data_IF_201659481753
#
_entry.id   IF_201659481753
#
_cell.length_a   1.000
_cell.length_b   1.000
_cell.length_c   1.000
_cell.angle_alpha   90.00
_cell.angle_beta   90.00
_cell.angle_gamma   90.00
#
_symmetry.space_group_name_H-M   'P 1'
#
loop_
_entity.id
_entity.type
_entity.pdbx_description
1 polymer ?
#
# COMPACT_ATOMS: atom_id res chain seq x y z
N UNK A 1 -60.53 7.50 2.35
CA UNK A 1 -59.66 7.63 1.53
C UNK A 1 -57.77 6.54 1.75
N UNK A 2 -58.12 5.68 2.44
CA UNK A 2 -56.84 4.92 3.50
C UNK A 2 -56.22 3.66 1.95
N UNK A 3 -55.25 4.28 1.22
CA UNK A 3 -54.60 3.29 0.64
C UNK A 3 -54.10 2.16 1.34
N UNK A 4 -53.96 1.07 1.61
CA UNK A 4 -53.44 0.75 3.17
C UNK A 4 -52.04 0.66 3.27
N UNK A 5 -52.06 0.64 4.77
CA UNK A 5 -50.53 0.46 5.38
C UNK A 5 -49.85 -0.60 5.26
N UNK A 6 -50.81 -1.40 5.05
CA UNK A 6 -50.10 -2.97 4.81
C UNK A 6 -49.71 -2.69 3.55
N UNK A 7 -50.41 -2.12 2.22
CA UNK A 7 -49.35 -2.81 0.68
C UNK A 7 -48.32 -1.75 0.75
N UNK A 8 -47.83 -1.16 1.66
CA UNK A 8 -46.82 0.22 1.54
C UNK A 8 -45.60 -0.92 2.22
N UNK A 9 -46.27 -1.29 3.24
CA UNK A 9 -45.17 -2.65 4.05
C UNK A 9 -45.03 -3.41 3.50
N UNK A 10 -45.83 -4.78 2.84
CA UNK A 10 -45.57 -5.58 1.80
C UNK A 10 -44.82 -4.99 0.58
N UNK A 11 -44.85 -3.92 -0.05
CA UNK A 11 -44.27 -3.69 -1.34
C UNK A 11 -42.95 -3.25 -0.98
N UNK A 12 -42.27 -2.15 0.67
CA UNK A 12 -41.09 -2.62 1.21
C UNK A 12 -40.40 -3.60 1.29
N UNK A 13 -41.12 -4.32 1.88
CA UNK A 13 -40.13 -5.70 1.76
C UNK A 13 -40.08 -6.61 0.93
N UNK A 14 -40.80 -6.71 -0.41
CA UNK A 14 -40.46 -7.01 -1.56
C UNK A 14 -39.52 -6.55 -2.40
N UNK A 15 -39.34 -5.24 -2.51
CA UNK A 15 -38.43 -4.22 -2.93
C UNK A 15 -36.87 -4.50 -2.06
N UNK A 16 -36.85 -4.53 -0.39
CA UNK A 16 -35.79 -4.83 0.42
C UNK A 16 -35.38 -6.27 0.28
N UNK A 17 -36.15 -7.15 -0.21
CA UNK A 17 -35.72 -8.49 -0.41
C UNK A 17 -35.12 -9.06 -1.68
N UNK A 18 -35.49 -8.20 -2.97
CA UNK A 18 -34.96 -8.02 -3.79
C UNK A 18 -33.28 -7.49 -3.93
N UNK A 19 -33.57 -6.31 -3.31
CA UNK A 19 -32.30 -5.48 -3.23
C UNK A 19 -30.90 -6.61 -2.75
N UNK A 20 -31.56 -7.05 -1.06
CA UNK A 20 -30.76 -8.00 -0.37
C UNK A 20 -30.01 -9.22 -0.89
N UNK A 21 -31.13 -9.63 -2.33
CA UNK A 21 -30.45 -10.85 -3.24
C UNK A 21 -29.21 -10.35 -4.09
N UNK A 22 -29.90 -9.32 -4.44
CA UNK A 22 -29.27 -8.96 -5.73
C UNK A 22 -27.37 -8.27 -5.10
N UNK A 23 -27.81 -7.76 -3.81
CA UNK A 23 -26.63 -7.46 -2.82
C UNK A 23 -25.92 -8.52 -2.71
N UNK A 24 -26.44 -9.78 -2.49
CA UNK A 24 -25.41 -10.61 -1.74
C UNK A 24 -25.02 -11.59 -2.73
N UNK A 25 -25.47 -10.98 -4.39
CA UNK A 25 -25.04 -11.87 -5.38
C UNK A 25 -23.90 -10.90 -5.58
N UNK A 26 -23.77 -9.61 -5.79
CA UNK A 26 -22.95 -9.12 -6.22
C UNK A 26 -21.66 -8.66 -5.72
N UNK A 27 -21.73 -8.70 -3.96
CA UNK A 27 -20.73 -9.00 -3.22
C UNK A 27 -19.42 -10.24 -3.78
N UNK A 28 -19.91 -11.16 -3.78
CA UNK A 28 -18.57 -12.75 -4.50
C UNK A 28 -18.70 -12.08 -5.76
N UNK A 29 -19.14 -11.73 -6.38
CA UNK A 29 -19.19 -11.80 -7.89
C UNK A 29 -18.44 -10.33 -8.25
N UNK A 30 -18.08 -9.34 -7.59
CA UNK A 30 -17.16 -8.49 -7.23
C UNK A 30 -16.21 -9.12 -6.85
N UNK A 31 -15.88 -10.12 -6.25
CA UNK A 31 -14.71 -10.17 -5.40
C UNK A 31 -13.44 -10.62 -6.19
N UNK A 32 -14.65 -11.63 -6.95
CA UNK A 32 -13.95 -12.66 -7.89
C UNK A 32 -13.49 -11.72 -9.01
N UNK A 33 -14.24 -10.96 -9.51
CA UNK A 33 -13.59 -10.39 -10.60
C UNK A 33 -12.63 -9.53 -10.01
N UNK A 34 -12.02 -8.94 -9.26
CA UNK A 34 -11.68 -7.77 -8.36
C UNK A 34 -10.00 -8.64 -8.34
N UNK A 35 -10.34 -10.14 -8.02
CA UNK A 35 -9.14 -11.32 -7.40
C UNK A 35 -8.51 -11.21 -8.95
N UNK A 36 -9.05 -11.66 -9.96
CA UNK A 36 -8.85 -12.10 -11.31
C UNK A 36 -8.00 -11.05 -11.87
N UNK A 37 -8.54 -9.91 -11.68
CA UNK A 37 -7.73 -8.62 -12.55
C UNK A 37 -6.43 -8.35 -11.40
N UNK A 38 -6.12 -8.15 -10.42
CA UNK A 38 -5.64 -7.99 -9.21
C UNK A 38 -4.61 -9.51 -9.98
N UNK A 39 -4.96 -10.84 -9.75
CA UNK A 39 -4.20 -11.45 -10.01
C UNK A 39 -3.16 -11.39 -11.35
N UNK A 40 -4.00 -10.80 -12.85
CA UNK A 40 -3.56 -10.60 -13.99
C UNK A 40 -2.63 -9.45 -13.69
N UNK A 41 -2.80 -8.44 -13.36
CA UNK A 41 -2.38 -6.57 -13.24
C UNK A 41 -0.54 -6.90 -12.51
N UNK A 42 -0.69 -7.71 -11.42
CA UNK A 42 0.60 -7.80 -10.51
C UNK A 42 1.76 -8.72 -10.92
N UNK A 43 1.51 -9.50 -12.19
CA UNK A 43 2.65 -9.67 -12.43
C UNK A 43 3.79 -9.90 -13.19
N UNK A 44 4.88 -10.37 -13.35
CA UNK A 44 5.67 -8.94 -14.08
C UNK A 44 5.94 -9.54 -15.53
N UNK A 45 5.19 -9.06 -16.35
CA UNK A 45 4.87 -9.53 -17.89
C UNK A 45 4.51 -7.92 -18.47
N UNK A 46 5.47 -8.32 -19.50
CA UNK A 46 5.27 -6.87 -20.21
C UNK A 46 3.94 -6.50 -20.86
N UNK A 47 3.72 -5.07 -20.49
CA UNK A 47 1.90 -4.45 -20.17
C UNK A 47 1.43 -4.47 -19.34
N UNK A 48 1.58 -4.94 -17.93
CA UNK A 48 1.52 -5.45 -16.90
C UNK A 48 1.20 -3.62 -16.04
N UNK A 49 0.78 -3.56 -15.26
CA UNK A 49 1.00 -2.66 -14.23
C UNK A 49 1.82 -2.55 -13.40
N UNK A 50 2.49 -4.00 -12.87
CA UNK A 50 3.18 -4.25 -11.95
C UNK A 50 4.76 -4.44 -12.50
N UNK A 51 4.75 -4.78 -13.83
CA UNK A 51 6.24 -4.70 -14.98
C UNK A 51 6.32 -3.37 -15.35
N UNK A 52 5.77 -2.58 -15.27
CA UNK A 52 5.84 -1.05 -15.68
C UNK A 52 6.63 -0.12 -14.80
N UNK A 53 6.20 -0.53 -13.53
CA UNK A 53 6.48 -0.13 -12.07
C UNK A 53 7.58 -0.77 -11.40
N UNK A 54 7.70 -1.77 -11.57
CA UNK A 54 8.95 -2.48 -11.59
C UNK A 54 10.18 -2.39 -12.46
N UNK A 55 9.81 -2.29 -13.76
CA UNK A 55 10.77 -1.54 -14.92
C UNK A 55 11.53 0.03 -14.24
N UNK A 56 10.74 0.70 -13.88
CA UNK A 56 10.68 1.93 -13.89
C UNK A 56 9.65 2.85 -12.96
N UNK A 57 10.27 2.74 -11.52
CA UNK A 57 9.41 3.02 -10.88
C UNK A 57 8.95 4.66 -10.49
N UNK A 58 7.73 5.04 -10.19
CA UNK A 58 7.05 6.41 -10.58
C UNK A 58 7.54 7.03 -8.87
N UNK A 59 8.22 6.68 -8.25
CA UNK A 59 8.54 7.57 -6.73
C UNK A 59 10.45 7.49 -6.81
N UNK A 60 10.34 8.53 -6.50
CA UNK A 60 11.85 9.30 -6.07
C UNK A 60 12.46 8.31 -4.72
N UNK A 61 13.38 7.72 -5.29
CA UNK A 61 14.32 7.24 -3.81
C UNK A 61 14.74 7.67 -3.40
N UNK A 62 15.24 8.14 -1.79
CA UNK A 62 16.66 8.94 -1.87
C UNK A 62 16.62 8.25 -0.52
N UNK A 63 18.79 8.40 -0.85
CA UNK A 63 19.76 7.63 -0.02
C UNK A 63 20.32 8.55 0.65
N UNK A 64 20.17 8.05 2.14
CA UNK A 64 21.11 8.92 3.25
C UNK A 64 22.03 8.21 3.80
N UNK A 65 23.52 8.66 4.12
CA UNK A 65 24.83 8.73 4.51
C UNK A 65 24.70 9.68 5.72
N UNK A 66 25.19 8.78 6.63
CA UNK A 66 25.94 9.47 7.98
C UNK A 66 27.07 8.62 8.05
N UNK A 67 27.97 9.97 8.03
CA UNK A 67 29.57 9.03 8.20
C UNK A 67 30.06 9.35 9.95
N UNK A 68 30.52 8.59 10.63
CA UNK A 68 31.13 8.49 12.06
C UNK A 68 32.33 9.27 11.78
N UNK A 69 32.54 10.85 12.12
CA UNK A 69 34.16 11.43 11.88
C UNK A 69 35.00 10.90 12.91
N UNK A 70 36.03 10.45 13.01
CA UNK A 70 36.94 10.25 13.61
C UNK A 70 38.00 11.02 14.68
N UNK A 71 37.25 11.56 16.01
CA UNK A 71 38.05 12.75 16.85
C UNK A 71 39.20 12.60 17.38
N UNK A 72 39.64 11.45 17.84
CA UNK A 72 40.78 10.69 18.19
C UNK A 72 41.96 9.86 17.55
N UNK A 73 42.06 10.18 16.28
CA UNK A 73 42.92 9.01 15.58
C UNK A 73 44.10 8.85 16.37
N UNK A 74 44.89 9.37 16.77
CA UNK A 74 46.51 9.13 16.71
C UNK A 74 46.15 8.35 18.58
N UNK A 75 45.54 8.43 18.81
CA UNK A 75 44.78 7.66 20.51
C UNK A 75 44.74 6.61 20.24
N UNK A 76 43.76 6.02 19.19
CA UNK A 76 43.29 4.99 18.84
C UNK A 76 44.31 4.67 18.53
N UNK A 77 45.07 4.80 17.49
CA UNK A 77 46.63 4.06 17.09
C UNK A 77 47.65 3.34 17.78
N UNK A 78 47.83 5.15 18.59
CA UNK A 78 49.12 4.56 19.62
C UNK A 78 48.89 3.53 20.55
N UNK A 79 47.59 4.63 21.68
CA UNK A 79 46.99 3.79 23.08
C UNK A 79 45.72 2.42 22.98
N UNK A 80 45.29 2.59 21.81
CA UNK A 80 44.13 1.35 21.74
C UNK A 80 42.71 1.87 22.23
N UNK A 81 43.08 3.83 22.80
CA UNK A 81 41.70 4.21 23.24
C UNK A 81 40.77 4.02 23.10
N UNK A 82 39.47 3.98 23.30
CA UNK A 82 38.20 4.34 22.95
C UNK A 82 37.73 5.66 22.04
N UNK A 83 37.54 4.90 20.95
CA UNK A 83 37.01 5.58 19.25
C UNK A 83 36.27 6.80 20.18
N UNK A 84 36.51 8.24 19.79
CA UNK A 84 35.35 9.10 19.77
C UNK A 84 35.13 9.42 18.69
N UNK A 85 33.53 9.76 18.11
CA UNK A 85 33.18 9.96 16.84
C UNK A 85 32.44 10.96 17.17
N UNK A 86 32.52 11.66 15.76
CA UNK A 86 31.31 12.99 15.37
C UNK A 86 30.28 12.16 14.08
N UNK A 87 28.41 12.38 14.73
CA UNK A 87 28.16 11.68 13.15
C UNK A 87 27.85 13.17 12.04
N UNK A 88 28.11 13.26 11.10
CA UNK A 88 27.98 14.33 9.99
C UNK A 88 27.18 13.27 9.20
N UNK A 89 26.40 14.36 8.60
CA UNK A 89 24.79 14.10 7.83
C UNK A 89 23.66 14.61 8.19
N UNK A 90 22.28 14.45 7.48
CA UNK A 90 22.61 13.31 6.17
C UNK A 90 23.64 13.95 4.84
N UNK A 91 24.10 13.08 3.93
CA UNK A 91 23.90 13.18 2.93
C UNK A 91 23.73 12.98 1.66
N UNK A 92 22.81 13.31 1.17
CA UNK A 92 21.26 12.55 0.55
C UNK A 92 21.99 12.84 -0.77
N UNK A 93 21.37 11.17 -1.24
CA UNK A 93 21.71 11.25 -2.99
C UNK A 93 20.24 10.52 -3.16
N UNK A 94 19.96 10.76 -4.57
CA UNK A 94 18.78 10.34 -5.45
C UNK A 94 18.76 9.31 -6.11
#
# INVERSE_FOLDING_TARGET
MVCDRNCGLITGVVIGAVLAVLGGILIPVGDMLIEKKVKKEVVLEEGTIAFKNWVETGTEVYRQFWIFDVQNPEEVAVNSSKIKVKQRGPYTYR
#
